data_IF_480522947533
#
_entry.id   IF_480522947533
#
_cell.length_a   1.000
_cell.length_b   1.000
_cell.length_c   1.000
_cell.angle_alpha   90.00
_cell.angle_beta   90.00
_cell.angle_gamma   90.00
#
_symmetry.space_group_name_H-M   'P 1'
#
loop_
_entity.id
_entity.type
_entity.pdbx_description
1 polymer ?
#
# COMPACT_ATOMS: atom_id res chain seq x y z
N UNK A 1 -4.62 18.22 -12.26
CA UNK A 1 -5.62 17.12 -11.92
C UNK A 1 -5.23 16.64 -10.62
N UNK A 2 -5.94 16.62 -9.24
CA UNK A 2 -5.63 15.45 -8.48
C UNK A 2 -6.41 14.64 -8.55
N UNK A 3 -5.77 13.19 -8.65
CA UNK A 3 -6.46 11.83 -8.71
C UNK A 3 -6.26 11.46 -7.34
N UNK A 4 -7.30 9.97 -7.20
CA UNK A 4 -7.23 9.31 -6.08
C UNK A 4 -5.88 9.35 -5.00
N UNK A 5 -4.89 8.48 -5.89
CA UNK A 5 -3.32 8.93 -4.87
C UNK A 5 -3.26 10.18 -4.21
N UNK A 6 -3.16 11.01 -5.15
CA UNK A 6 -2.58 12.26 -4.44
C UNK A 6 -3.52 12.80 -3.51
N UNK A 7 -5.12 12.50 -3.52
CA UNK A 7 -6.24 12.91 -3.12
C UNK A 7 -5.84 11.81 -1.19
N UNK A 8 -5.66 10.66 -1.55
CA UNK A 8 -5.08 9.85 -0.33
C UNK A 8 -3.35 10.44 0.61
N UNK A 9 -2.81 10.89 -0.31
CA UNK A 9 -1.43 11.38 0.13
C UNK A 9 -1.45 12.50 0.80
N UNK A 10 -2.77 13.56 0.10
CA UNK A 10 -3.40 14.87 1.22
C UNK A 10 -4.04 14.71 2.50
N UNK A 11 -4.80 13.43 2.27
CA UNK A 11 -5.34 13.14 3.36
C UNK A 11 -4.42 12.77 4.48
N UNK A 12 -2.91 12.05 4.65
CA UNK A 12 -2.02 11.30 4.98
C UNK A 12 -1.58 12.64 5.66
N UNK A 13 -0.80 13.65 5.03
CA UNK A 13 -0.51 15.02 5.83
C UNK A 13 -1.42 15.88 6.03
N UNK A 14 -2.97 15.92 6.13
CA UNK A 14 -3.73 16.34 6.85
C UNK A 14 -3.46 16.04 7.91
N UNK A 15 -3.65 14.22 8.18
CA UNK A 15 -3.72 13.78 9.75
C UNK A 15 -2.53 14.46 10.77
N UNK A 16 -1.61 14.13 10.07
CA UNK A 16 -0.50 14.16 11.23
C UNK A 16 -0.07 16.01 10.44
N UNK A 17 -0.55 16.98 10.06
CA UNK A 17 0.08 17.93 9.97
C UNK A 17 -1.15 19.03 10.08
N UNK A 18 -1.32 20.38 9.57
CA UNK A 18 -1.62 21.62 9.04
C UNK A 18 -3.22 21.69 9.95
N UNK A 19 -2.46 22.34 11.29
CA UNK A 19 -3.90 22.13 12.39
C UNK A 19 -4.52 23.10 12.11
N UNK A 20 -4.08 24.30 11.71
CA UNK A 20 -5.03 25.57 11.24
C UNK A 20 -5.44 25.90 9.92
N UNK A 21 -5.20 24.30 9.05
CA UNK A 21 -6.22 24.45 8.00
C UNK A 21 -7.30 24.61 7.84
N UNK A 22 -8.56 25.58 7.37
CA UNK A 22 -9.54 25.86 7.25
C UNK A 22 -10.51 25.19 6.29
N UNK A 23 -9.84 25.88 4.63
CA UNK A 23 -10.25 24.68 3.93
C UNK A 23 -9.63 24.11 3.10
N UNK A 24 -10.32 23.22 2.24
CA UNK A 24 -9.63 22.07 1.62
C UNK A 24 -10.15 21.92 0.32
N UNK A 25 -9.73 22.23 -0.69
CA UNK A 25 -10.44 22.13 -1.94
C UNK A 25 -9.95 21.12 -2.69
N UNK A 26 -10.74 20.69 -3.33
CA UNK A 26 -9.89 19.06 -3.84
C UNK A 26 -11.55 18.88 -5.75
N UNK A 27 -11.96 19.85 -5.73
CA UNK A 27 -12.44 20.07 -6.24
C UNK A 27 -12.33 19.54 -8.25
N UNK A 28 -13.22 19.15 -9.48
CA UNK A 28 -12.42 19.12 -10.47
C UNK A 28 -11.41 17.88 -10.76
N UNK A 29 -11.44 17.29 -9.76
CA UNK A 29 -10.43 16.26 -10.12
C UNK A 29 -10.81 14.72 -10.66
N UNK A 30 -10.29 13.79 -9.97
CA UNK A 30 -10.64 12.70 -11.09
C UNK A 30 -10.67 11.32 -9.92
N UNK A 31 -10.97 12.21 -8.33
CA UNK A 31 -11.00 11.57 -7.21
C UNK A 31 -11.86 10.20 -7.14
N UNK A 32 -11.56 9.25 -7.02
CA UNK A 32 -13.11 8.31 -6.57
C UNK A 32 -13.42 8.48 -5.29
N UNK A 33 -14.89 7.73 -5.25
CA UNK A 33 -15.34 7.89 -4.11
C UNK A 33 -14.85 7.65 -2.46
N UNK A 34 -13.78 6.18 -2.97
CA UNK A 34 -12.77 5.39 -1.94
C UNK A 34 -11.91 6.49 -1.57
N UNK A 35 -11.54 7.71 -2.58
CA UNK A 35 -10.24 8.16 -1.77
C UNK A 35 -11.27 9.78 -1.49
N UNK A 36 -12.44 9.53 -1.80
CA UNK A 36 -13.17 11.16 -1.17
C UNK A 36 -13.29 11.27 0.25
N UNK A 37 -13.85 9.46 0.86
CA UNK A 37 -13.71 9.54 1.92
C UNK A 37 -13.09 9.43 2.99
N UNK A 38 -11.86 9.25 2.28
CA UNK A 38 -9.96 9.27 3.34
C UNK A 38 -10.31 10.41 3.49
N UNK A 39 -10.20 11.31 2.15
CA UNK A 39 -9.97 12.49 2.29
C UNK A 39 -10.91 13.01 3.68
N UNK A 40 -12.33 12.55 3.72
CA UNK A 40 -13.23 13.73 4.49
C UNK A 40 -12.85 13.09 5.99
N UNK A 41 -12.31 11.79 5.95
CA UNK A 41 -11.96 11.42 7.37
C UNK A 41 -11.11 11.99 8.02
N UNK A 42 -9.96 12.75 7.19
CA UNK A 42 -8.73 12.95 7.58
C UNK A 42 -8.83 14.80 8.28
N UNK A 43 -10.13 15.34 7.54
CA UNK A 43 -10.23 16.27 7.62
C UNK A 43 -11.37 16.96 8.89
N UNK A 44 -12.29 15.45 8.87
CA UNK A 44 -12.90 15.88 10.38
C UNK A 44 -12.09 15.72 11.49
N UNK A 45 -10.77 15.14 11.52
CA UNK A 45 -9.82 15.19 12.56
C UNK A 45 -9.26 16.37 12.85
N UNK A 46 -10.05 17.82 12.27
CA UNK A 46 -8.86 19.15 12.16
C UNK A 46 -9.92 19.64 13.06
N UNK A 47 -9.50 20.39 14.28
CA UNK A 47 -10.02 21.39 14.94
C UNK A 47 -10.53 22.73 14.34
N UNK A 48 -9.73 23.25 13.56
CA UNK A 48 -10.16 24.45 12.94
C UNK A 48 -10.28 24.23 11.03
N UNK A 49 -11.08 22.69 11.10
CA UNK A 49 -11.27 22.73 9.39
C UNK A 49 -13.16 23.39 9.81
N UNK A 50 -12.90 24.17 8.17
CA UNK A 50 -14.74 24.55 7.85
C UNK A 50 -14.98 24.25 6.48
N UNK A 51 -13.91 24.41 5.68
CA UNK A 51 -14.84 23.41 4.39
C UNK A 51 -13.99 22.65 3.54
N UNK A 52 -15.10 21.34 3.26
CA UNK A 52 -13.73 20.05 1.77
C UNK A 52 -14.60 20.17 1.19
N UNK A 53 -14.42 21.04 -0.08
CA UNK A 53 -14.65 20.98 -1.48
C UNK A 53 -14.56 19.63 -2.50
N UNK A 54 -15.19 18.81 -2.52
CA UNK A 54 -15.49 17.54 -3.06
C UNK A 54 -15.56 17.63 -5.00
N UNK A 55 -16.59 18.72 -5.41
CA UNK A 55 -17.47 18.83 -6.04
C UNK A 55 -16.64 18.20 -7.15
N UNK A 56 -17.01 17.95 -8.41
CA UNK A 56 -16.95 17.78 -9.78
C UNK A 56 -15.53 16.27 -10.09
N UNK A 57 -16.12 15.38 -9.28
CA UNK A 57 -14.76 14.66 -9.31
C UNK A 57 -15.87 12.94 -9.77
N UNK A 58 -14.97 11.66 -9.63
CA UNK A 58 -15.72 10.85 -9.82
C UNK A 58 -16.37 9.49 -8.78
N UNK A 59 -17.07 10.38 -7.46
CA UNK A 59 -17.45 10.06 -6.84
C UNK A 59 -19.19 8.72 -7.30
N UNK A 60 -19.83 9.43 -7.93
CA UNK A 60 -20.71 7.99 -8.10
C UNK A 60 -21.95 9.09 -7.32
N UNK A 61 -22.92 8.49 -7.56
CA UNK A 61 -23.88 9.05 -6.27
C UNK A 61 -24.61 8.36 -5.66
N UNK A 62 -24.31 7.26 -5.05
CA UNK A 62 -24.08 6.49 -3.53
C UNK A 62 -22.59 6.70 -3.12
N UNK A 63 -21.52 7.13 -3.33
CA UNK A 63 -20.09 7.47 -3.02
C UNK A 63 -20.54 9.26 -2.39
N UNK A 64 -21.42 10.07 -3.15
CA UNK A 64 -22.11 11.53 -2.87
C UNK A 64 -23.30 11.32 -1.76
N UNK A 65 -23.67 10.10 -1.46
CA UNK A 65 -24.38 9.52 -0.14
C UNK A 65 -23.43 9.05 0.38
N UNK A 66 -23.07 8.46 0.89
CA UNK A 66 -22.04 8.11 1.53
C UNK A 66 -20.94 9.05 2.43
N UNK A 67 -20.59 10.01 1.36
CA UNK A 67 -19.76 11.05 1.92
C UNK A 67 -20.89 12.25 2.72
N UNK A 68 -21.87 12.53 2.52
CA UNK A 68 -22.84 13.29 3.24
C UNK A 68 -23.47 12.41 4.38
N UNK A 69 -23.62 11.29 4.33
CA UNK A 69 -23.75 10.48 5.49
C UNK A 69 -22.86 10.70 6.56
N UNK A 70 -21.87 10.56 5.75
CA UNK A 70 -20.44 10.46 6.90
C UNK A 70 -20.55 11.61 7.85
N UNK A 71 -20.74 13.28 6.29
CA UNK A 71 -20.25 14.39 7.44
C UNK A 71 -22.04 14.53 8.11
N UNK A 72 -22.64 13.98 8.53
CA UNK A 72 -24.05 14.16 8.53
C UNK A 72 -23.48 13.95 10.46
N UNK A 73 -23.43 12.47 9.91
CA UNK A 73 -23.08 11.69 11.20
C UNK A 73 -21.88 12.24 12.34
N UNK A 74 -21.52 13.12 11.87
CA UNK A 74 -20.15 14.05 12.91
C UNK A 74 -20.95 14.60 12.96
N UNK A 75 -22.04 15.58 12.67
CA UNK A 75 -22.50 16.79 12.99
C UNK A 75 -21.50 17.72 12.44
N UNK A 76 -20.94 17.28 11.20
CA UNK A 76 -20.10 18.54 10.22
C UNK A 76 -20.45 18.38 8.63
N UNK A 77 -22.17 18.34 8.44
CA UNK A 77 -22.75 18.51 7.13
C UNK A 77 -22.02 19.56 6.63
N UNK A 78 -21.96 20.88 7.23
CA UNK A 78 -22.00 22.24 6.65
C UNK A 78 -20.67 22.27 6.39
N UNK A 79 -19.80 21.49 6.80
CA UNK A 79 -18.14 21.88 6.11
C UNK A 79 -18.10 21.31 4.64
N UNK A 80 -19.16 20.17 4.28
CA UNK A 80 -19.02 19.38 3.40
C UNK A 80 -19.23 20.66 2.32
N UNK A 81 -18.78 20.83 1.22
CA UNK A 81 -19.18 22.07 -0.32
C UNK A 81 -20.34 21.40 -1.28
N UNK A 82 -20.95 21.81 -2.16
CA UNK A 82 -21.71 21.36 -2.76
C UNK A 82 -21.00 20.07 -4.14
N UNK A 83 -22.08 19.00 -3.96
CA UNK A 83 -21.40 17.55 -5.28
C UNK A 83 -22.17 17.70 -6.33
N UNK A 84 -22.91 18.90 -6.74
CA UNK A 84 -23.83 18.85 -7.77
C UNK A 84 -23.11 18.45 -9.50
N UNK A 85 -22.14 18.73 -9.37
CA UNK A 85 -21.26 18.71 -10.65
C UNK A 85 -20.56 17.24 -10.70
N UNK A 86 -20.75 16.31 -9.62
CA UNK A 86 -19.73 14.85 -9.84
C UNK A 86 -20.60 14.18 -11.00
N UNK A 87 -19.40 13.82 -11.82
CA UNK A 87 -20.03 13.38 -13.14
C UNK A 87 -19.99 11.93 -13.11
N UNK A 88 -20.35 10.98 -12.32
CA UNK A 88 -20.47 10.12 -12.03
C UNK A 88 -18.99 8.96 -12.14
N UNK A 89 -19.60 7.66 -12.08
CA UNK A 89 -17.99 6.70 -11.60
C UNK A 89 -17.45 6.29 -13.45
N UNK A 90 -16.48 6.54 -13.52
CA UNK A 90 -15.29 6.21 -15.03
C UNK A 90 -16.39 4.56 -15.44
N UNK A 91 -16.95 4.84 -16.57
CA UNK A 91 -17.58 3.39 -17.20
C UNK A 91 -15.94 2.89 -17.58
N UNK A 92 -16.18 1.66 -17.17
CA UNK A 92 -15.23 0.51 -17.72
C UNK A 92 -15.12 0.03 -19.22
N UNK A 93 -14.75 1.16 -19.97
CA UNK A 93 -14.06 0.10 -21.01
C UNK A 93 -13.19 -0.89 -21.20
N UNK A 94 -13.69 -1.88 -21.33
CA UNK A 94 -12.62 -3.35 -21.71
C UNK A 94 -11.64 -3.07 -21.70
N UNK A 95 -10.42 -3.80 -21.08
CA UNK A 95 -9.68 -4.12 -22.55
C UNK A 95 -8.85 -5.11 -22.05
N UNK A 96 -9.07 -6.11 -23.41
CA UNK A 96 -8.73 -7.20 -24.23
C UNK A 96 -7.79 -7.80 -23.63
N UNK A 97 -8.58 -8.95 -23.39
CA UNK A 97 -7.58 -10.45 -23.23
C UNK A 97 -6.43 -10.15 -24.87
N UNK A 98 -4.94 -10.47 -23.96
CA UNK A 98 -4.16 -10.81 -25.30
C UNK A 98 -2.70 -11.64 -24.24
N UNK A 99 -2.83 -13.01 -24.15
CA UNK A 99 -2.18 -13.93 -24.82
C UNK A 99 -0.42 -14.01 -24.56
N UNK A 100 -0.30 -15.34 -24.07
CA UNK A 100 0.92 -16.10 -23.76
C UNK A 100 2.06 -15.36 -23.92
N UNK A 101 3.52 -15.39 -23.44
CA UNK A 101 4.27 -16.63 -23.86
C UNK A 101 5.47 -16.05 -23.11
N UNK A 102 6.52 -16.97 -22.70
CA UNK A 102 7.80 -17.58 -22.68
C UNK A 102 9.10 -16.67 -21.66
N UNK A 103 9.76 -17.87 -21.08
CA UNK A 103 10.63 -16.73 -20.38
C UNK A 103 11.85 -17.31 -21.21
N UNK A 104 13.08 -16.78 -20.91
CA UNK A 104 14.11 -16.85 -21.43
C UNK A 104 15.14 -16.03 -20.40
N UNK A 105 15.68 -16.74 -19.83
CA UNK A 105 17.00 -16.51 -18.86
C UNK A 105 18.10 -16.19 -19.58
N UNK A 106 18.50 -14.74 -20.21
CA UNK A 106 19.73 -14.47 -20.31
C UNK A 106 20.89 -13.91 -19.36
N UNK A 107 22.04 -14.43 -19.29
CA UNK A 107 22.68 -14.23 -18.77
C UNK A 107 24.02 -13.37 -19.96
N UNK A 108 24.72 -12.44 -18.77
CA UNK A 108 25.52 -11.68 -19.32
C UNK A 108 26.32 -11.48 -18.24
N UNK A 109 27.52 -11.28 -18.23
CA UNK A 109 29.10 -11.81 -17.27
C UNK A 109 30.06 -10.40 -17.55
N UNK A 110 30.68 -9.91 -16.54
CA UNK A 110 31.80 -9.23 -16.05
C UNK A 110 31.61 -7.76 -16.87
N UNK A 111 32.14 -6.82 -15.91
CA UNK A 111 33.55 -6.90 -15.57
C UNK A 111 33.97 -5.88 -14.47
N UNK A 112 35.19 -5.72 -13.99
CA UNK A 112 35.91 -4.96 -12.99
C UNK A 112 35.80 -3.80 -12.62
N UNK A 113 35.44 -3.66 -10.76
CA UNK A 113 37.03 -3.14 -10.52
C UNK A 113 36.80 -1.89 -9.81
N UNK A 114 36.76 -1.70 -8.77
CA UNK A 114 37.54 -0.58 -7.91
C UNK A 114 37.70 -0.67 -6.07
N UNK A 115 38.56 -1.09 -5.73
CA UNK A 115 39.05 -1.37 -4.65
C UNK A 115 38.70 0.20 -3.38
N UNK A 116 38.25 -0.19 -2.43
CA UNK A 116 38.12 1.00 -1.56
C UNK A 116 37.90 0.20 0.00
N UNK A 117 38.62 0.63 0.64
CA UNK A 117 39.08 -0.20 2.04
C UNK A 117 37.96 -0.34 2.82
N UNK A 118 37.58 -0.89 3.29
CA UNK A 118 36.40 -1.75 4.61
C UNK A 118 37.15 -3.01 4.55
N UNK A 119 36.82 -3.39 6.36
CA UNK A 119 37.72 -4.90 6.14
C UNK A 119 36.59 -5.71 5.05
N UNK A 120 37.22 -6.88 5.15
CA UNK A 120 36.49 -7.93 4.29
C UNK A 120 35.09 -8.60 4.84
N UNK A 121 35.02 -8.38 6.21
CA UNK A 121 34.02 -9.61 6.36
C UNK A 121 32.46 -8.55 6.32
N UNK A 122 32.65 -7.43 6.50
CA UNK A 122 31.29 -6.44 6.58
C UNK A 122 31.16 -6.29 4.62
N UNK A 123 31.93 -5.82 3.83
CA UNK A 123 31.85 -5.14 2.98
C UNK A 123 30.74 -6.59 1.98
N UNK A 124 31.50 -8.15 2.50
CA UNK A 124 30.82 -8.64 1.59
C UNK A 124 28.97 -9.00 1.99
N UNK A 125 29.09 -9.08 3.32
CA UNK A 125 27.85 -8.97 4.13
C UNK A 125 26.92 -8.50 3.56
N UNK A 126 27.34 -7.01 3.20
CA UNK A 126 26.52 -5.84 2.68
C UNK A 126 26.00 -6.28 1.01
N UNK A 127 27.42 -6.35 0.57
CA UNK A 127 26.76 -7.30 -0.82
C UNK A 127 25.33 -8.06 -1.17
N UNK A 128 25.84 -9.30 -0.41
CA UNK A 128 24.54 -10.12 -0.36
C UNK A 128 23.35 -9.76 -0.08
N UNK A 129 23.47 -9.04 1.16
CA UNK A 129 22.12 -8.36 1.61
C UNK A 129 21.19 -7.72 0.08
N UNK A 130 22.26 -6.45 -0.40
CA UNK A 130 21.49 -5.79 -1.60
C UNK A 130 21.25 -6.45 -2.63
N UNK A 131 21.99 -7.86 -2.68
CA UNK A 131 21.70 -8.74 -4.07
C UNK A 131 20.36 -9.51 -3.72
N UNK A 132 19.93 -9.71 -2.31
CA UNK A 132 18.82 -10.04 -1.96
C UNK A 132 17.86 -9.13 -2.02
N UNK A 133 18.19 -8.28 -1.77
CA UNK A 133 16.90 -6.94 -1.76
C UNK A 133 16.64 -6.47 -3.32
N UNK A 134 17.18 -6.80 -4.29
CA UNK A 134 16.80 -6.53 -5.80
C UNK A 134 16.33 -8.07 -6.47
N UNK A 135 16.47 -8.99 -5.79
CA UNK A 135 15.70 -10.03 -6.78
C UNK A 135 15.68 -11.52 -5.35
N UNK A 136 14.69 -11.67 -4.43
CA UNK A 136 14.86 -12.18 -3.12
C UNK A 136 14.65 -13.46 -3.86
N UNK A 137 15.65 -14.39 -3.23
CA UNK A 137 15.11 -15.90 -3.27
C UNK A 137 14.91 -16.56 -2.41
N UNK A 138 14.27 -17.93 -2.26
CA UNK A 138 14.60 -18.54 -1.02
C UNK A 138 16.05 -19.06 -0.15
N UNK A 139 16.53 -19.83 -1.36
CA UNK A 139 18.14 -19.94 -0.98
C UNK A 139 18.67 -19.06 -0.49
N UNK A 140 18.73 -17.61 -0.84
CA UNK A 140 19.68 -16.13 -0.40
C UNK A 140 19.18 -15.83 0.98
N UNK A 141 17.27 -16.20 1.06
CA UNK A 141 16.81 -15.47 2.19
C UNK A 141 17.59 -16.62 4.15
N UNK A 142 17.51 -18.46 3.09
CA UNK A 142 18.44 -18.65 4.55
C UNK A 142 19.53 -18.62 4.55
N UNK A 143 20.05 -18.18 3.53
CA UNK A 143 21.64 -18.29 4.08
C UNK A 143 21.83 -16.56 4.35
N UNK A 144 20.42 -15.24 4.91
CA UNK A 144 20.70 -14.19 5.05
C UNK A 144 20.30 -14.37 6.62
N UNK A 145 19.75 -15.49 7.49
CA UNK A 145 18.99 -15.38 8.36
C UNK A 145 19.48 -14.70 9.65
N UNK A 146 20.99 -15.12 9.43
CA UNK A 146 21.90 -14.53 10.42
C UNK A 146 22.02 -13.15 10.50
N UNK A 147 21.58 -12.36 9.37
CA UNK A 147 21.99 -11.28 8.87
C UNK A 147 20.88 -10.57 8.76
N UNK A 148 19.63 -10.86 9.32
CA UNK A 148 18.14 -9.90 9.05
C UNK A 148 18.43 -8.59 9.64
N UNK A 149 19.29 -8.18 10.49
CA UNK A 149 18.95 -6.29 11.23
C UNK A 149 19.41 -5.94 10.04
N UNK A 150 20.46 -5.96 9.23
CA UNK A 150 21.04 -5.27 7.82
C UNK A 150 19.65 -5.30 6.59
N UNK A 151 18.94 -6.60 6.72
CA UNK A 151 18.21 -6.47 5.74
C UNK A 151 17.02 -4.50 6.10
N UNK A 152 16.67 -4.78 7.37
CA UNK A 152 16.06 -3.94 7.98
C UNK A 152 16.54 -2.33 7.40
N UNK A 153 17.82 -2.07 7.42
CA UNK A 153 18.54 -1.14 7.55
C UNK A 153 19.01 -0.36 5.97
N UNK A 154 18.72 -1.87 5.25
CA UNK A 154 18.93 -1.49 3.40
C UNK A 154 17.84 -1.17 3.23
N UNK A 155 16.82 -1.86 3.27
CA UNK A 155 15.42 -1.72 2.84
C UNK A 155 15.59 0.10 2.55
N UNK A 156 15.11 0.21 0.99
CA UNK A 156 15.10 1.81 0.62
C UNK A 156 13.35 2.01 0.25
N UNK A 157 13.35 2.71 1.55
CA UNK A 157 11.97 3.02 1.67
C UNK A 157 11.60 4.43 0.82
N UNK A 158 12.47 5.30 0.18
CA UNK A 158 12.18 6.39 -0.40
C UNK A 158 11.58 6.01 -2.01
N UNK A 159 11.66 4.97 -2.65
CA UNK A 159 11.10 4.62 -3.91
C UNK A 159 10.05 3.25 -3.32
N UNK A 160 8.36 3.71 -3.19
CA UNK A 160 7.72 2.62 -3.16
C UNK A 160 7.35 2.08 -4.48
N UNK A 161 7.74 1.85 -5.22
CA UNK A 161 7.35 1.18 -6.89
C UNK A 161 8.62 -0.27 -6.10
N UNK A 162 9.85 0.10 -6.05
CA UNK A 162 10.29 -1.03 -5.90
C UNK A 162 10.18 -1.52 -4.46
N UNK A 163 9.81 -0.92 -3.18
CA UNK A 163 9.64 -1.46 -1.82
C UNK A 163 8.75 -1.98 -2.00
N UNK A 164 7.21 -1.94 -2.73
CA UNK A 164 6.09 -3.18 -3.25
C UNK A 164 6.37 -4.01 -4.06
N UNK A 165 7.17 -4.00 -5.18
CA UNK A 165 7.92 -4.99 -5.64
C UNK A 165 8.82 -5.78 -4.90
N UNK A 166 9.35 -5.58 -4.35
CA UNK A 166 10.01 -5.99 -3.23
C UNK A 166 9.67 -6.55 -1.95
N UNK A 167 8.61 -6.26 -1.14
CA UNK A 167 7.69 -6.95 -0.50
C UNK A 167 6.69 -7.81 -1.02
N UNK A 168 6.20 -7.66 -2.56
CA UNK A 168 5.37 -8.68 -3.07
C UNK A 168 6.57 -10.00 -3.48
N UNK A 169 7.23 -9.93 -4.40
CA UNK A 169 8.62 -11.09 -4.09
C UNK A 169 8.77 -11.70 -3.09
N UNK A 170 9.45 -10.94 -1.82
CA UNK A 170 9.27 -11.89 -0.86
C UNK A 170 8.54 -12.43 0.02
N UNK A 171 7.21 -11.87 -0.18
CA UNK A 171 5.80 -12.75 0.07
C UNK A 171 5.68 -13.77 -0.71
N UNK A 172 6.23 -13.82 -2.12
CA UNK A 172 6.16 -15.30 -3.15
C UNK A 172 6.90 -16.43 -2.39
N UNK A 173 8.09 -16.09 -1.68
CA UNK A 173 8.43 -17.09 -1.07
C UNK A 173 7.85 -18.22 0.00
N UNK A 174 6.45 -17.57 0.59
CA UNK A 174 5.78 -18.02 1.74
C UNK A 174 5.72 -19.66 1.14
N UNK A 175 5.24 -20.09 1.99
CA UNK A 175 5.52 -21.45 2.10
C UNK A 175 4.87 -22.27 3.14
N UNK A 176 4.25 -23.64 3.30
CA UNK A 176 3.82 -24.26 4.66
C UNK A 176 4.91 -24.79 5.36
N UNK A 177 5.98 -25.06 4.81
CA UNK A 177 7.32 -25.43 6.20
C UNK A 177 7.26 -24.62 7.28
N UNK A 178 7.08 -25.33 8.50
CA UNK A 178 6.96 -24.13 9.73
C UNK A 178 8.37 -22.84 9.92
N UNK A 179 9.48 -23.43 9.24
CA UNK A 179 10.67 -22.84 9.70
C UNK A 179 10.81 -22.14 8.72
N UNK A 180 10.24 -22.39 7.44
CA UNK A 180 10.92 -21.65 6.14
C UNK A 180 9.53 -20.37 6.08
N UNK A 181 8.49 -20.51 6.62
CA UNK A 181 7.59 -19.92 6.79
C UNK A 181 7.75 -18.87 7.84
N UNK A 182 8.26 -19.16 8.81
CA UNK A 182 8.62 -18.16 10.06
C UNK A 182 9.68 -17.27 10.05
N UNK A 183 10.61 -17.99 8.69
CA UNK A 183 11.93 -16.92 8.08
C UNK A 183 11.44 -16.01 7.27
N UNK A 184 10.15 -16.33 6.32
CA UNK A 184 9.83 -15.09 5.29
C UNK A 184 8.71 -14.45 6.11
N UNK A 185 8.40 -14.67 6.95
CA UNK A 185 7.13 -13.86 7.78
C UNK A 185 8.13 -12.98 8.90
N UNK A 186 8.87 -13.15 9.44
CA UNK A 186 10.09 -12.22 10.30
C UNK A 186 11.03 -11.18 8.93
N UNK A 187 11.04 -11.91 8.28
CA UNK A 187 11.38 -10.88 7.04
C UNK A 187 10.27 -10.11 6.23
N UNK A 188 9.18 -10.17 6.24
CA UNK A 188 8.58 -9.41 6.09
C UNK A 188 7.81 -8.46 6.91
N UNK A 189 8.51 -8.24 8.31
CA UNK A 189 8.25 -7.65 9.58
C UNK A 189 9.42 -7.31 9.21
N UNK A 190 10.22 -7.17 9.16
CA UNK A 190 11.43 -6.16 8.94
C UNK A 190 10.93 -5.15 7.42
N UNK A 191 10.95 -5.70 6.99
CA UNK A 191 10.38 -4.66 5.62
C UNK A 191 9.59 -3.79 5.96
N UNK A 192 8.38 -4.25 6.25
CA UNK A 192 7.08 -3.49 6.67
C UNK A 192 7.26 -2.57 7.97
N UNK A 193 8.30 -3.00 8.98
CA UNK A 193 8.07 -2.31 9.95
C UNK A 193 9.18 -0.96 9.30
N UNK A 194 10.31 -1.33 8.80
CA UNK A 194 10.76 -0.04 7.77
C UNK A 194 10.04 1.02 7.28
N UNK A 195 9.14 0.76 6.25
CA UNK A 195 8.45 1.10 5.36
C UNK A 195 7.05 2.02 6.11
N UNK A 196 6.86 1.29 7.16
CA UNK A 196 5.20 1.56 7.60
C UNK A 196 5.56 2.60 8.85
N UNK A 197 7.25 2.76 9.51
CA UNK A 197 7.80 3.38 10.74
C UNK A 197 8.29 4.99 9.80
N UNK A 198 7.71 5.45 8.95
CA UNK A 198 8.17 6.72 8.26
C UNK A 198 7.26 7.41 8.50
N UNK A 199 7.23 9.00 7.94
CA UNK A 199 6.40 9.54 8.21
C UNK A 199 4.86 8.91 7.20
N UNK A 200 3.55 9.45 7.72
CA UNK A 200 2.70 9.32 7.10
C UNK A 200 2.55 8.92 5.70
N UNK A 201 3.03 10.11 5.47
CA UNK A 201 3.01 10.55 3.49
C UNK A 201 3.60 9.25 3.02
N UNK A 202 4.98 8.69 3.59
CA UNK A 202 5.97 7.69 3.52
C UNK A 202 4.79 6.33 3.15
N UNK A 203 4.26 6.12 4.27
CA UNK A 203 3.40 4.85 4.42
C UNK A 203 2.56 4.66 3.63
N UNK A 204 1.89 5.76 3.63
CA UNK A 204 0.49 6.07 2.97
C UNK A 204 0.65 5.84 1.29
N UNK A 205 2.01 6.33 0.81
CA UNK A 205 2.65 6.37 -0.50
C UNK A 205 2.84 4.81 -0.91
N UNK A 206 3.35 3.99 -0.14
CA UNK A 206 4.10 2.82 -0.24
C UNK A 206 2.67 1.60 -0.43
N UNK A 207 1.76 2.30 0.97
CA UNK A 207 0.57 1.31 0.70
C UNK A 207 -0.31 1.41 -0.46
N UNK A 208 -0.56 2.54 -1.24
CA UNK A 208 -1.02 2.76 -2.10
C UNK A 208 -0.53 2.36 -3.32
N UNK A 209 0.98 2.53 -3.42
CA UNK A 209 1.37 2.04 -4.61
C UNK A 209 1.35 0.67 -4.54
N UNK A 210 1.69 -0.31 -3.59
CA UNK A 210 1.24 -1.81 -3.00
C UNK A 210 0.05 -2.05 -3.70
N UNK A 211 -0.99 -1.24 -2.91
CA UNK A 211 -2.43 -1.98 -3.53
C UNK A 211 -2.66 -1.17 -5.15
N UNK A 212 -2.12 -0.77 -6.04
CA UNK A 212 -2.10 -0.63 -7.02
C UNK A 212 -1.54 -1.75 -7.99
N UNK A 213 -0.47 -2.19 -7.69
CA UNK A 213 0.53 -3.76 -8.09
C UNK A 213 -0.54 -4.55 -7.50
N UNK A 214 -1.22 -4.96 -6.47
CA UNK A 214 -1.80 -5.91 -6.09
C UNK A 214 -3.36 -5.39 -6.85
N UNK A 215 -3.74 -4.39 -7.95
CA UNK A 215 -4.64 -4.58 -8.79
C UNK A 215 -5.87 -4.32 -8.19
N UNK A 216 -5.52 -3.83 -6.88
CA UNK A 216 -7.24 -3.81 -5.95
C UNK A 216 -7.10 -1.52 -6.01
N UNK A 217 -6.46 -0.88 -6.50
CA UNK A 217 -6.53 0.72 -6.62
C UNK A 217 -5.94 0.90 -7.91
N UNK A 218 -6.57 2.09 -8.64
CA UNK A 218 -6.53 2.70 -10.20
C UNK A 218 -4.72 3.66 -9.57
N UNK A 219 -3.64 3.12 -10.36
CA UNK A 219 -2.72 4.08 -10.48
C UNK A 219 -2.34 4.96 -11.58
N UNK A 220 -1.39 5.77 -11.22
CA UNK A 220 -0.53 6.70 -12.48
C UNK A 220 -0.03 6.17 -13.45
N UNK A 221 -0.03 5.92 -14.51
CA UNK A 221 0.68 5.35 -15.58
C UNK A 221 0.45 3.77 -15.38
N UNK A 222 1.60 2.86 -16.24
CA UNK A 222 1.30 1.75 -16.33
C UNK A 222 2.37 1.15 -15.04
N UNK A 223 1.96 0.55 -14.56
CA UNK A 223 1.97 -0.04 -13.20
C UNK A 223 1.68 -1.47 -13.74
N UNK A 224 3.13 -2.10 -13.20
CA UNK A 224 2.99 -4.09 -13.74
C UNK A 224 2.40 -4.70 -12.46
N UNK A 225 0.96 -4.79 -12.70
CA UNK A 225 0.13 -5.81 -11.98
C UNK A 225 0.72 -7.12 -11.37
N UNK A 226 0.95 -7.27 -10.36
CA UNK A 226 1.41 -8.76 -9.85
C UNK A 226 0.00 -9.95 -9.94
N UNK A 227 0.57 -10.89 -10.06
CA UNK A 227 -0.49 -11.76 -9.85
C UNK A 227 -0.86 -12.50 -8.70
N UNK A 228 -1.37 -12.11 -8.11
CA UNK A 228 -1.57 -12.47 -6.39
C UNK A 228 -1.74 -14.01 -6.51
N UNK A 229 -1.49 -14.63 -5.39
CA UNK A 229 -1.38 -15.72 -4.54
C UNK A 229 -1.42 -15.76 -3.53
N UNK A 230 -2.31 -16.82 -2.67
CA UNK A 230 -2.52 -17.01 -1.12
C UNK A 230 -1.71 -16.73 -0.63
N UNK A 231 -0.53 -17.16 -0.13
CA UNK A 231 1.17 -17.02 0.39
C UNK A 231 1.27 -15.19 0.51
N UNK A 232 0.92 -14.42 -0.49
CA UNK A 232 0.71 -12.74 -0.66
C UNK A 232 0.08 -12.23 0.60
N UNK A 233 -1.06 -12.93 0.64
CA UNK A 233 -2.53 -12.32 1.77
C UNK A 233 -1.98 -12.93 2.88
N UNK A 234 -2.02 -14.26 3.23
CA UNK A 234 -1.03 -14.50 4.31
C UNK A 234 0.05 -13.91 5.16
N UNK A 235 1.27 -13.45 4.33
CA UNK A 235 2.02 -12.70 4.75
C UNK A 235 1.40 -11.20 5.30
N UNK A 236 0.47 -10.68 4.42
CA UNK A 236 0.20 -9.31 4.80
C UNK A 236 -1.18 -9.74 6.38
N UNK A 237 -2.28 -10.67 6.24
CA UNK A 237 -2.10 -11.01 7.27
C UNK A 237 -1.61 -11.37 8.88
N UNK A 238 -0.43 -12.00 8.29
CA UNK A 238 0.60 -12.04 9.59
C UNK A 238 0.82 -10.50 10.07
N UNK A 239 1.37 -9.45 8.93
CA UNK A 239 1.67 -8.28 9.09
C UNK A 239 0.67 -7.21 10.08
N UNK A 240 -0.66 -7.36 9.76
CA UNK A 240 -1.77 -6.48 10.29
C UNK A 240 -1.62 -6.84 11.55
N UNK A 241 -1.45 -7.96 12.22
CA UNK A 241 -1.28 -8.52 13.06
C UNK A 241 -0.20 -7.59 14.43
N UNK A 242 0.84 -7.43 13.95
CA UNK A 242 2.04 -7.03 14.54
C UNK A 242 1.59 -5.28 14.40
N UNK A 243 2.23 -4.55 15.65
CA UNK A 243 2.12 -3.40 16.54
C UNK A 243 2.49 -2.75 15.68
N UNK A 244 3.46 -2.86 14.73
CA UNK A 244 3.93 -1.62 14.10
C UNK A 244 2.85 -1.33 12.68
N UNK A 245 1.80 -2.12 12.94
CA UNK A 245 1.18 -1.87 11.69
C UNK A 245 -0.34 -1.21 12.20
N UNK A 246 -0.55 0.00 12.26
CA UNK A 246 -1.18 1.05 12.67
C UNK A 246 -2.78 0.81 12.01
N UNK A 247 -3.67 1.33 13.27
CA UNK A 247 -5.52 1.39 13.04
C UNK A 247 -5.20 1.71 11.65
N UNK A 248 -4.90 3.17 11.37
CA UNK A 248 -5.15 4.05 10.07
C UNK A 248 -4.53 3.03 8.73
N UNK A 249 -3.36 2.35 9.02
CA UNK A 249 -2.90 1.53 7.64
C UNK A 249 -3.91 0.26 7.34
N UNK A 250 -4.52 -0.56 8.78
CA UNK A 250 -5.35 -0.89 8.39
C UNK A 250 -6.86 -0.56 7.88
N UNK A 251 -7.28 0.37 8.02
CA UNK A 251 -8.42 1.16 7.32
C UNK A 251 -8.27 1.29 6.03
N UNK A 252 -7.54 1.79 5.73
CA UNK A 252 -6.80 2.29 4.45
C UNK A 252 -6.52 0.74 3.20
N UNK A 253 -6.03 -0.71 4.04
CA UNK A 253 -6.29 -1.59 3.03
C UNK A 253 -7.55 -2.09 3.27
N UNK A 254 -8.35 -2.21 4.10
CA UNK A 254 -9.56 -2.74 4.24
C UNK A 254 -10.58 -2.34 3.10
N UNK A 255 -10.35 -0.60 3.31
CA UNK A 255 -11.53 -0.17 2.63
C UNK A 255 -10.84 -0.40 0.99
N UNK A 256 -9.99 -1.08 0.46
CA UNK A 256 -9.61 -0.89 -1.12
C UNK A 256 -9.88 -2.27 -0.93
N UNK A 257 -9.74 -3.65 0.14
CA UNK A 257 -9.54 -4.73 -0.36
C UNK A 257 -11.73 -5.50 -0.07
N UNK A 258 -12.31 -4.90 0.57
CA UNK A 258 -13.69 -4.91 0.68
C UNK A 258 -14.24 -4.56 -0.50
N UNK A 259 -13.91 -3.36 -1.09
CA UNK A 259 -14.68 -2.71 -2.39
C UNK A 259 -13.96 -4.05 -3.39
N UNK A 260 -13.04 -4.76 -3.65
CA UNK A 260 -12.20 -4.92 -4.61
C UNK A 260 -12.04 -6.77 -4.61
N UNK A 261 -13.54 -7.62 -3.71
CA UNK A 261 -13.23 -8.95 -2.89
C UNK A 261 -12.98 -9.79 -4.62
N UNK A 262 -13.73 -9.15 -5.56
CA UNK A 262 -13.55 -10.14 -6.53
C UNK A 262 -12.22 -9.89 -7.38
N UNK A 263 -11.20 -9.27 -7.54
CA UNK A 263 -9.84 -9.08 -7.49
C UNK A 263 -8.99 -10.25 -6.76
N UNK A 264 -9.79 -10.91 -5.72
CA UNK A 264 -8.92 -11.37 -4.89
C UNK A 264 -9.47 -12.87 -4.33
N UNK A 265 -11.10 -13.16 -5.33
CA UNK A 265 -11.48 -14.52 -5.68
C UNK A 265 -10.44 -15.39 -5.42
N UNK A 266 -9.04 -15.48 -6.72
CA UNK A 266 -8.30 -16.53 -6.81
C UNK A 266 -7.34 -17.23 -5.56
N UNK A 267 -7.25 -15.96 -4.52
CA UNK A 267 -6.83 -16.24 -3.16
C UNK A 267 -7.42 -17.10 -2.32
N UNK A 268 -8.74 -17.05 -2.54
CA UNK A 268 -9.88 -18.33 -0.99
C UNK A 268 -9.67 -17.62 -0.10
N UNK A 269 -9.33 -18.53 1.13
CA UNK A 269 -9.23 -18.43 2.23
C UNK A 269 -8.69 -17.40 2.75
N UNK A 270 -7.45 -17.01 2.04
CA UNK A 270 -6.38 -16.25 2.64
C UNK A 270 -7.13 -14.80 2.59
N UNK A 271 -8.06 -14.04 1.70
CA UNK A 271 -8.40 -13.18 1.34
C UNK A 271 -9.37 -13.17 2.58
N UNK A 272 -9.94 -14.04 2.19
CA UNK A 272 -11.44 -14.37 3.38
C UNK A 272 -10.30 -13.74 5.13
N UNK A 273 -9.46 -14.64 5.62
CA UNK A 273 -8.73 -14.65 6.45
C UNK A 273 -7.96 -12.96 6.87
N UNK A 274 -7.25 -12.23 5.76
CA UNK A 274 -6.66 -10.66 5.72
C UNK A 274 -7.84 -10.17 5.74
N UNK A 275 -8.63 -10.32 5.34
CA UNK A 275 -9.92 -9.19 5.38
C UNK A 275 -10.86 -9.05 6.99
N UNK A 276 -10.55 -10.47 7.42
CA UNK A 276 -10.69 -10.37 9.01
C UNK A 276 -9.87 -10.15 9.99
N UNK A 277 -8.52 -10.18 9.40
CA UNK A 277 -7.44 -9.60 10.22
C UNK A 277 -7.55 -7.90 10.65
N UNK A 278 -7.44 -7.64 9.19
CA UNK A 278 -7.66 -6.15 8.93
C UNK A 278 -9.24 -5.48 9.50
N UNK A 279 -10.40 -6.32 9.37
CA UNK A 279 -11.43 -5.70 10.62
C UNK A 279 -11.39 -5.29 11.50
N UNK A 280 -10.50 -6.63 11.78
CA UNK A 280 -10.25 -6.74 13.73
C UNK A 280 -9.60 -5.26 13.81
N UNK A 281 -8.48 -5.02 13.25
CA UNK A 281 -7.45 -4.35 13.59
C UNK A 281 -8.14 -2.83 13.68
N UNK A 282 -8.93 -2.63 12.17
CA UNK A 282 -9.59 -1.49 12.48
C UNK A 282 -10.76 -1.16 13.93
N UNK A 283 -11.27 -2.07 14.95
CA UNK A 283 -12.29 -1.98 15.87
C UNK A 283 -11.02 -1.91 16.59
N UNK A 284 -10.12 -2.37 17.06
CA UNK A 284 -9.37 -2.23 18.44
C UNK A 284 -8.56 -0.87 18.70
N UNK A 285 -9.29 0.00 19.84
CA UNK A 285 -9.22 0.89 20.65
C UNK A 285 -7.93 1.03 20.87
N UNK A 286 -6.75 1.57 20.46
CA UNK A 286 -6.28 1.94 21.75
C UNK A 286 -6.10 2.72 23.13
#
# INVERSE_FOLDING_TARGET
LVRSEGAIALAALLRDGMPILKELNLSFGEITEAAALVVAQAALEKPDMEKVLLNGNCLGEDGCEALRDMMDNMDRGDMLGSLSDDEGELDDEEDDASDEENGECEDIVKENGLKSEDGPDKSQSQAEVRTFLSSPTAEQLFQLKDMMSNIQQQVEASDPDKAAELLLKISLLYCEDPEDRTTVLETIDLVLKKLLSGSSLHSYRFLSTLLVMMGLLKGEGKVKKALLVPGQLLCLEHAVQQDYFSQHHASLLYTFLSRNSDALKPCGSAAERLSFALEKKCHTQQ
#
